data_IF_003209619687
#
_entry.id   IF_003209619687
#
_cell.length_a   1.000
_cell.length_b   1.000
_cell.length_c   1.000
_cell.angle_alpha   90.00
_cell.angle_beta   90.00
_cell.angle_gamma   90.00
#
_symmetry.space_group_name_H-M   'P 1'
#
loop_
_entity.id
_entity.type
_entity.pdbx_description
1 polymer ?
#
# COMPACT_ATOMS: atom_id res chain seq x y z
N UNK A 1 19.42 36.82 -16.89
CA UNK A 1 19.02 35.90 -15.70
C UNK A 1 19.41 34.53 -15.49
N UNK A 2 19.80 33.92 -14.51
CA UNK A 2 20.72 32.93 -14.94
C UNK A 2 19.48 32.41 -13.23
N UNK A 3 19.09 30.96 -13.61
CA UNK A 3 18.51 30.50 -12.50
C UNK A 3 19.43 28.93 -12.28
N UNK A 4 19.63 29.59 -10.91
CA UNK A 4 20.53 28.47 -10.27
C UNK A 4 19.01 27.43 -10.08
N UNK A 5 19.03 25.80 -10.61
CA UNK A 5 18.97 25.09 -9.84
C UNK A 5 19.49 24.57 -8.87
N UNK A 6 18.89 24.94 -7.66
CA UNK A 6 19.33 23.79 -6.75
C UNK A 6 18.79 22.62 -6.17
N UNK A 7 19.58 21.64 -7.00
CA UNK A 7 19.34 20.25 -6.24
C UNK A 7 19.10 20.17 -4.58
N UNK A 8 17.75 20.39 -4.33
CA UNK A 8 17.54 19.78 -2.93
C UNK A 8 17.31 18.46 -2.26
N UNK A 9 18.59 18.08 -1.91
CA UNK A 9 18.60 16.49 -1.12
C UNK A 9 16.72 15.98 -1.11
N UNK A 10 16.91 15.35 -2.15
CA UNK A 10 15.40 14.13 -2.71
C UNK A 10 15.81 13.92 -1.20
N UNK A 11 14.97 13.90 -0.26
CA UNK A 11 14.60 13.06 1.36
C UNK A 11 14.13 11.40 0.62
N UNK A 12 15.06 10.71 0.05
CA UNK A 12 14.81 9.53 -0.73
C UNK A 12 13.93 8.45 0.29
N UNK A 13 12.56 8.31 -0.07
CA UNK A 13 12.04 8.26 0.51
C UNK A 13 12.99 6.16 1.02
N UNK A 14 12.96 5.68 2.47
CA UNK A 14 13.65 4.70 2.75
C UNK A 14 13.63 3.50 1.44
N UNK A 15 14.44 3.54 1.01
CA UNK A 15 15.15 1.92 0.25
C UNK A 15 14.75 0.90 0.67
N UNK A 16 13.78 0.17 0.08
CA UNK A 16 13.48 -0.83 0.62
C UNK A 16 13.77 -2.48 0.86
N UNK A 17 14.77 -2.30 -0.37
CA UNK A 17 15.70 -3.59 -0.45
C UNK A 17 16.59 -2.62 0.31
N UNK A 18 17.42 -1.79 1.13
CA UNK A 18 18.10 -1.96 2.13
C UNK A 18 17.42 -2.30 3.47
N UNK A 19 15.75 -2.14 3.82
CA UNK A 19 15.15 -2.85 5.07
C UNK A 19 14.85 -4.50 4.96
N UNK A 20 15.40 -4.78 3.73
CA UNK A 20 15.68 -6.57 4.05
C UNK A 20 17.33 -6.67 3.76
N UNK A 21 18.20 -6.18 3.87
CA UNK A 21 19.51 -6.46 4.35
C UNK A 21 20.08 -5.90 5.46
N UNK A 22 19.22 -5.21 6.36
CA UNK A 22 19.58 -4.61 7.38
C UNK A 22 18.99 -5.59 8.45
N UNK A 23 19.21 -6.90 8.83
CA UNK A 23 19.14 -7.93 10.28
C UNK A 23 17.93 -7.01 11.25
N UNK A 24 16.81 -7.07 10.74
CA UNK A 24 15.40 -6.79 11.12
C UNK A 24 14.58 -7.86 11.33
N UNK A 25 15.10 -9.06 12.66
CA UNK A 25 14.39 -10.31 12.71
C UNK A 25 13.31 -9.96 12.19
N UNK A 26 12.18 -10.82 11.52
CA UNK A 26 11.24 -10.74 10.87
C UNK A 26 10.08 -10.78 11.98
N UNK A 27 9.17 -10.16 12.53
CA UNK A 27 8.12 -10.09 13.92
C UNK A 27 7.58 -11.74 13.80
N UNK A 28 7.87 -12.56 14.84
CA UNK A 28 7.64 -13.63 15.29
C UNK A 28 6.21 -14.05 15.22
N UNK A 29 5.16 -12.88 15.46
CA UNK A 29 3.79 -12.97 15.25
C UNK A 29 3.41 -11.50 14.50
N UNK A 30 2.04 -12.51 13.80
CA UNK A 30 1.72 -11.30 13.06
C UNK A 30 1.27 -9.80 13.83
N UNK A 31 2.02 -8.55 12.77
CA UNK A 31 1.54 -7.62 13.77
C UNK A 31 0.00 -6.97 12.67
N UNK A 32 -1.01 -6.79 13.82
CA UNK A 32 -2.17 -6.38 13.83
C UNK A 32 -2.32 -4.82 13.64
N UNK A 33 -2.57 -4.16 12.70
CA UNK A 33 -2.80 -2.46 12.43
C UNK A 33 -4.79 -2.61 12.60
N UNK A 34 -5.21 -1.52 13.34
CA UNK A 34 -6.52 -1.25 13.24
C UNK A 34 -7.11 0.08 12.40
N UNK A 35 -7.74 -0.03 11.33
CA UNK A 35 -8.06 0.60 10.45
C UNK A 35 -9.31 1.70 11.52
N UNK A 36 -9.25 3.24 12.28
CA UNK A 36 -10.23 3.12 13.12
C UNK A 36 -10.84 4.78 12.55
N UNK A 37 -12.17 4.81 12.43
CA UNK A 37 -12.99 6.06 11.86
C UNK A 37 -12.59 7.35 12.92
N UNK A 38 -11.96 8.45 11.88
CA UNK A 38 -12.21 9.33 12.70
C UNK A 38 -13.08 10.48 12.80
N UNK A 39 -13.66 11.04 11.48
CA UNK A 39 -14.68 11.94 10.77
C UNK A 39 -14.97 11.83 9.65
N UNK A 40 -15.86 12.38 9.38
CA UNK A 40 -16.05 12.45 7.60
C UNK A 40 -15.35 12.18 7.00
N UNK A 41 -15.26 11.34 6.02
CA UNK A 41 -13.77 11.42 4.96
C UNK A 41 -12.91 10.88 5.39
N UNK A 42 -12.61 10.59 7.01
CA UNK A 42 -10.88 10.42 7.48
C UNK A 42 -11.08 9.47 8.28
N UNK A 43 -9.80 8.41 8.41
CA UNK A 43 -9.46 7.22 8.97
C UNK A 43 -8.25 7.44 9.32
N UNK A 44 -8.09 6.80 10.58
CA UNK A 44 -6.48 6.29 11.37
C UNK A 44 -6.22 4.96 11.32
N UNK A 45 -4.58 5.42 11.31
CA UNK A 45 -4.08 3.48 11.03
C UNK A 45 -3.24 3.27 12.68
N UNK A 46 -3.84 2.76 13.16
CA UNK A 46 -3.39 3.04 14.55
C UNK A 46 -2.48 1.29 14.94
N UNK A 47 -1.77 1.66 15.61
CA UNK A 47 -0.71 0.58 15.73
C UNK A 47 -1.32 -0.66 16.72
N UNK A 48 -0.01 -1.77 16.56
CA UNK A 48 -0.71 -3.32 17.10
C UNK A 48 -0.99 -2.91 18.76
N UNK A 49 -1.80 -3.62 19.61
CA UNK A 49 -2.28 -3.42 20.84
C UNK A 49 -0.67 -3.50 22.18
N UNK A 50 0.13 -4.38 21.02
CA UNK A 50 1.89 -4.57 21.88
C UNK A 50 2.52 -3.73 22.20
N UNK A 51 2.20 -2.35 20.61
CA UNK A 51 3.24 -1.28 20.32
C UNK A 51 3.78 -0.81 21.59
N UNK A 52 4.52 -0.61 21.68
CA UNK A 52 5.53 1.03 22.76
C UNK A 52 4.72 2.09 22.64
N UNK A 53 4.10 2.76 21.57
CA UNK A 53 3.22 3.70 21.56
C UNK A 53 1.79 3.25 20.63
N UNK A 54 0.75 3.69 21.43
CA UNK A 54 -0.18 3.59 21.09
C UNK A 54 -1.00 5.27 19.88
N UNK A 55 0.45 5.93 19.67
CA UNK A 55 -0.33 6.88 18.62
C UNK A 55 -0.15 6.53 17.27
N UNK A 56 -1.50 7.35 16.52
CA UNK A 56 -1.70 7.02 15.38
C UNK A 56 -0.80 7.25 14.17
N UNK A 57 -0.64 6.00 13.58
CA UNK A 57 0.70 6.13 12.63
C UNK A 57 0.26 7.13 11.41
N UNK A 58 -0.69 6.64 10.86
CA UNK A 58 -1.11 7.70 9.61
C UNK A 58 -2.71 7.74 9.85
N UNK A 59 -3.01 8.64 8.81
CA UNK A 59 -4.23 9.87 8.73
C UNK A 59 -4.40 9.68 7.36
N UNK A 60 -5.86 8.85 6.84
CA UNK A 60 -6.15 8.85 5.69
C UNK A 60 -7.41 9.86 5.60
N UNK A 61 -7.22 10.68 4.24
CA UNK A 61 -8.15 11.53 4.08
C UNK A 61 -8.79 11.21 3.10
N UNK A 62 -10.28 11.47 2.56
CA UNK A 62 -10.67 11.43 1.30
C UNK A 62 -11.31 12.80 0.95
N UNK A 63 -10.99 13.57 0.12
CA UNK A 63 -12.16 15.03 -0.05
C UNK A 63 -12.15 15.01 -1.57
N UNK A 64 -13.54 15.66 -1.64
CA UNK A 64 -14.08 16.04 -2.76
C UNK A 64 -13.40 17.10 -3.68
N UNK A 65 -13.13 16.79 -4.58
CA UNK A 65 -12.00 18.15 -5.39
C UNK A 65 -13.20 18.63 -6.60
N UNK A 66 -13.72 19.89 -6.61
CA UNK A 66 -14.62 20.40 -7.38
C UNK A 66 -14.02 21.16 -8.27
N UNK A 67 -13.13 21.44 -8.45
CA UNK A 67 -12.55 22.78 -9.23
C UNK A 67 -12.88 22.76 -10.51
N UNK A 68 -13.59 24.07 -10.77
CA UNK A 68 -14.17 24.29 -12.13
C UNK A 68 -13.78 23.48 -13.50
N UNK A 69 -12.25 23.88 -13.36
CA UNK A 69 -11.66 23.79 -14.74
C UNK A 69 -11.00 22.36 -14.44
N UNK A 70 -11.67 21.22 -13.80
CA UNK A 70 -11.11 19.99 -14.11
C UNK A 70 -12.29 19.14 -13.74
N UNK A 71 -12.27 18.14 -14.06
CA UNK A 71 -13.55 16.91 -13.77
C UNK A 71 -13.35 16.46 -12.85
N UNK A 72 -14.43 16.54 -11.51
CA UNK A 72 -14.89 16.58 -10.26
C UNK A 72 -14.15 15.32 -9.90
N UNK A 73 -13.12 15.18 -9.19
CA UNK A 73 -12.62 14.00 -8.44
C UNK A 73 -11.97 13.61 -7.20
N UNK A 74 -12.23 12.47 -6.58
CA UNK A 74 -12.04 12.25 -5.36
C UNK A 74 -10.01 12.32 -4.92
N UNK A 75 -9.66 12.96 -3.87
CA UNK A 75 -7.93 12.86 -3.69
C UNK A 75 -8.12 12.42 -2.36
N UNK A 76 -7.76 11.05 -2.43
CA UNK A 76 -7.64 10.77 -1.08
C UNK A 76 -5.77 11.21 -0.93
N UNK A 77 -5.32 11.28 0.20
CA UNK A 77 -4.37 11.89 0.92
C UNK A 77 -4.04 11.04 2.34
N UNK A 78 -2.66 10.16 2.21
CA UNK A 78 -1.85 9.85 3.26
C UNK A 78 -0.94 10.26 4.16
N UNK A 79 -1.14 10.49 5.29
CA UNK A 79 -0.33 11.95 5.92
C UNK A 79 0.07 10.84 7.26
N UNK A 80 1.13 10.82 7.82
CA UNK A 80 2.48 10.44 8.59
C UNK A 80 1.82 10.94 10.02
N UNK A 81 1.41 10.13 10.97
CA UNK A 81 1.36 10.93 12.16
C UNK A 81 2.34 10.67 13.51
N UNK A 82 2.27 11.43 14.50
CA UNK A 82 3.00 11.44 15.29
C UNK A 82 4.37 12.17 15.31
N UNK A 83 5.71 11.73 15.43
CA UNK A 83 7.06 12.76 15.61
C UNK A 83 6.94 13.64 14.18
N UNK A 84 6.16 13.38 12.96
CA UNK A 84 6.85 14.43 12.06
C UNK A 84 5.33 14.42 11.40
N UNK A 85 4.17 14.82 11.72
CA UNK A 85 2.95 15.14 12.12
C UNK A 85 3.22 16.62 10.83
N UNK A 86 1.83 15.97 9.93
CA UNK A 86 1.90 16.56 8.76
C UNK A 86 2.09 16.53 7.18
N UNK A 87 3.47 15.18 7.47
CA UNK A 87 4.25 14.51 6.25
C UNK A 87 3.08 14.32 5.18
N UNK A 88 3.13 14.41 4.38
CA UNK A 88 2.02 13.76 3.31
C UNK A 88 3.12 12.58 2.51
N UNK A 89 2.49 11.45 2.89
CA UNK A 89 3.55 10.17 2.33
C UNK A 89 3.18 9.74 1.11
N UNK A 90 1.50 9.99 0.43
CA UNK A 90 1.05 9.91 -0.89
C UNK A 90 -0.15 10.47 -0.73
N UNK A 91 -0.71 10.33 -1.97
CA UNK A 91 -1.53 11.22 -2.56
C UNK A 91 -2.34 10.53 -3.74
N UNK A 92 -3.18 10.27 -3.67
CA UNK A 92 -4.16 9.61 -5.53
C UNK A 92 -5.48 10.03 -5.46
N UNK A 93 -5.42 10.81 -6.90
CA UNK A 93 -6.76 11.30 -6.96
C UNK A 93 -7.32 10.72 -8.44
N UNK A 94 -8.52 10.38 -7.86
CA UNK A 94 -9.70 9.63 -8.85
C UNK A 94 -10.80 10.54 -9.81
N UNK A 95 -10.68 10.59 -10.37
CA UNK A 95 -11.96 11.31 -11.43
C UNK A 95 -12.58 10.81 -11.43
N UNK A 96 -14.24 11.07 -11.26
CA UNK A 96 -15.16 10.16 -11.40
C UNK A 96 -15.44 9.73 -12.64
N UNK A 97 -15.84 10.83 -13.41
CA UNK A 97 -16.45 10.83 -15.03
C UNK A 97 -15.28 10.06 -15.78
N UNK A 98 -13.95 9.96 -15.68
CA UNK A 98 -12.91 9.78 -16.33
C UNK A 98 -12.41 8.50 -15.87
N UNK A 99 -11.49 8.01 -16.87
CA UNK A 99 -10.69 6.75 -15.98
C UNK A 99 -9.33 7.09 -16.18
N UNK A 100 -9.15 8.49 -15.88
CA UNK A 100 -8.08 9.52 -15.12
C UNK A 100 -7.71 9.18 -13.62
N UNK A 101 -6.54 8.52 -13.38
CA UNK A 101 -6.60 8.83 -11.77
C UNK A 101 -4.74 8.78 -11.62
N UNK A 102 -4.37 9.47 -10.72
CA UNK A 102 -2.72 9.94 -10.70
C UNK A 102 -2.19 9.47 -9.36
N UNK A 103 -1.20 9.33 -8.66
CA UNK A 103 -0.60 8.58 -7.82
C UNK A 103 0.71 9.58 -7.76
N UNK A 104 0.88 10.24 -6.60
CA UNK A 104 1.96 10.84 -5.80
C UNK A 104 2.82 10.38 -4.94
N UNK A 105 3.48 9.59 -4.40
CA UNK A 105 4.48 9.75 -3.52
C UNK A 105 6.05 10.30 -3.15
N UNK A 106 6.20 10.97 -2.21
CA UNK A 106 7.32 11.12 -2.24
C UNK A 106 7.34 12.92 -3.65
N UNK A 107 8.48 12.68 -4.41
CA UNK A 107 7.88 13.58 -5.65
C UNK A 107 8.09 12.66 -6.81
N UNK A 108 7.54 11.36 -6.95
CA UNK A 108 7.09 10.58 -7.49
C UNK A 108 5.92 11.00 -8.10
N UNK A 109 5.47 11.50 -9.37
CA UNK A 109 3.80 11.47 -10.08
C UNK A 109 3.93 10.59 -11.28
N UNK A 110 2.93 9.46 -11.01
CA UNK A 110 2.51 9.24 -12.08
C UNK A 110 1.14 8.73 -12.13
N UNK A 111 0.24 7.70 -13.38
CA UNK A 111 -0.58 7.31 -13.73
C UNK A 111 -1.12 6.66 -12.61
N UNK A 112 -2.13 6.05 -12.52
CA UNK A 112 -2.13 5.01 -11.24
C UNK A 112 -1.99 3.81 -12.24
N UNK A 113 -2.58 3.47 -13.40
CA UNK A 113 -2.56 2.80 -14.55
C UNK A 113 -1.24 2.16 -14.45
N UNK A 114 -0.03 3.44 -14.79
CA UNK A 114 1.53 2.46 -14.59
C UNK A 114 1.93 1.86 -13.55
N UNK A 115 1.23 2.22 -12.28
CA UNK A 115 1.87 1.40 -11.45
C UNK A 115 0.62 0.38 -10.63
N UNK A 116 -0.73 0.05 -11.15
CA UNK A 116 -1.39 -0.67 -10.64
C UNK A 116 -1.95 -1.17 -11.93
N UNK A 117 -2.25 -2.78 -11.85
CA UNK A 117 -2.99 -3.31 -12.85
C UNK A 117 -3.12 -4.97 -12.80
N UNK A 118 -4.75 -5.19 -12.65
CA UNK A 118 -5.27 -6.41 -12.87
C UNK A 118 -4.33 -7.41 -13.29
N UNK A 119 -4.07 -8.50 -12.81
CA UNK A 119 -3.86 -9.83 -12.83
C UNK A 119 -4.69 -10.72 -13.74
N UNK A 120 -4.93 -11.29 -14.86
CA UNK A 120 -6.22 -12.10 -15.12
C UNK A 120 -7.09 -11.19 -15.33
N UNK A 121 -7.20 -9.77 -15.36
CA UNK A 121 -8.38 -9.00 -15.47
C UNK A 121 -8.91 -9.03 -14.48
N UNK A 122 -8.81 -9.61 -13.24
CA UNK A 122 -9.56 -9.79 -12.18
C UNK A 122 -9.41 -8.37 -11.32
N UNK A 123 -10.67 -7.88 -10.96
CA UNK A 123 -10.80 -6.95 -10.35
C UNK A 123 -10.21 -7.23 -8.66
N UNK A 124 -9.95 -8.11 -8.49
CA UNK A 124 -9.35 -8.10 -6.89
C UNK A 124 -8.30 -9.15 -6.51
N UNK A 125 -7.30 -8.79 -7.78
CA UNK A 125 -6.05 -9.87 -8.01
C UNK A 125 -5.26 -8.38 -8.66
N UNK A 126 -4.33 -7.79 -8.17
CA UNK A 126 -3.49 -7.10 -9.02
C UNK A 126 -2.16 -7.32 -9.01
N UNK A 127 -1.38 -6.19 -9.47
CA UNK A 127 0.25 -6.17 -9.36
C UNK A 127 0.25 -4.60 -9.16
N UNK A 128 1.68 -4.10 -8.11
CA UNK A 128 1.61 -3.45 -8.26
C UNK A 128 3.41 -2.73 -8.24
N UNK A 129 3.75 -1.87 -9.55
CA UNK A 129 4.49 -1.70 -9.36
C UNK A 129 5.10 -0.35 -9.04
N UNK A 130 5.87 0.18 -8.31
CA UNK A 130 6.37 1.46 -8.48
C UNK A 130 7.68 0.64 -7.20
N UNK A 131 9.06 1.48 -8.03
CA UNK A 131 10.13 0.75 -7.33
C UNK A 131 10.30 -0.57 -7.13
N UNK A 132 9.04 -1.14 -6.17
CA UNK A 132 9.07 -2.43 -5.86
C UNK A 132 8.03 -3.15 -6.71
N UNK A 133 8.41 -4.54 -6.74
CA UNK A 133 7.13 -4.99 -7.50
C UNK A 133 5.81 -6.19 -5.93
N UNK A 134 4.91 -5.67 -6.14
CA UNK A 134 3.95 -6.24 -5.45
C UNK A 134 2.56 -7.28 -5.57
N UNK A 135 2.81 -7.75 -5.26
CA UNK A 135 1.24 -8.94 -5.83
C UNK A 135 0.18 -8.62 -4.95
N UNK A 136 -0.97 -8.18 -5.06
CA UNK A 136 -1.93 -8.43 -4.20
C UNK A 136 -2.94 -9.21 -3.95
N UNK A 137 -3.67 -10.21 -3.65
CA UNK A 137 -4.63 -11.16 -3.63
C UNK A 137 -5.71 -11.28 -2.72
N UNK A 138 -7.10 -10.19 -3.14
CA UNK A 138 -8.17 -10.10 -2.66
C UNK A 138 -9.29 -11.13 -2.71
N UNK A 139 -8.81 -12.34 -3.44
CA UNK A 139 -10.20 -13.01 -4.34
C UNK A 139 -10.87 -13.75 -3.16
N UNK A 140 -9.91 -14.06 -1.80
CA UNK A 140 -10.71 -14.84 -1.16
C UNK A 140 -11.11 -13.92 0.75
N UNK A 141 -12.80 -13.77 1.24
CA UNK A 141 -13.29 -13.26 1.91
C UNK A 141 -13.05 -14.00 3.12
N UNK A 142 -13.59 -13.08 4.36
CA UNK A 142 -13.69 -13.56 5.66
C UNK A 142 -14.82 -14.04 6.12
N UNK A 143 -15.08 -14.83 7.33
CA UNK A 143 -16.12 -15.44 7.61
C UNK A 143 -17.47 -14.29 7.89
N UNK A 144 -16.78 -13.32 7.89
CA UNK A 144 -18.03 -11.99 8.15
C UNK A 144 -18.04 -11.32 6.29
N UNK A 145 -17.75 -11.56 5.75
CA UNK A 145 -17.75 -11.46 3.84
C UNK A 145 -16.67 -10.48 3.26
N UNK A 146 -16.17 -9.70 4.61
CA UNK A 146 -15.16 -8.69 3.90
C UNK A 146 -13.84 -9.38 3.37
N UNK A 147 -13.05 -9.16 2.45
CA UNK A 147 -12.20 -9.12 1.70
C UNK A 147 -10.93 -9.59 3.20
N UNK A 148 -10.39 -10.50 2.08
CA UNK A 148 -8.97 -11.20 2.75
C UNK A 148 -8.06 -10.83 1.58
N UNK A 149 -7.30 -9.63 2.05
CA UNK A 149 -6.02 -9.63 0.99
C UNK A 149 -4.60 -9.60 1.48
N UNK A 150 -4.38 -10.87 0.27
CA UNK A 150 -2.75 -11.23 0.93
C UNK A 150 -1.55 -10.83 0.24
N UNK A 151 -0.81 -9.57 0.28
CA UNK A 151 0.50 -9.05 0.04
C UNK A 151 1.42 -10.01 -0.42
N UNK A 152 2.31 -10.26 -1.29
CA UNK A 152 3.55 -10.83 -1.50
C UNK A 152 4.58 -10.46 -2.28
N UNK A 153 5.92 -10.53 -2.14
CA UNK A 153 6.49 -10.89 -4.15
C UNK A 153 6.41 -11.42 -4.66
N UNK A 154 6.10 -11.18 -5.87
CA UNK A 154 6.61 -12.42 -6.88
C UNK A 154 7.82 -12.95 -6.58
N UNK A 155 7.60 -14.45 -6.69
CA UNK A 155 9.02 -15.09 -7.34
C UNK A 155 10.08 -14.26 -7.80
N UNK A 156 11.01 -14.13 -7.68
CA UNK A 156 11.77 -13.79 -8.40
C UNK A 156 12.19 -15.04 -9.31
N UNK A 157 11.57 -14.84 -10.84
CA UNK A 157 11.51 -16.17 -12.23
C UNK A 157 12.95 -16.78 -12.07
N UNK A 158 12.97 -17.34 -11.63
CA UNK A 158 13.87 -18.74 -11.49
C UNK A 158 13.50 -19.26 -13.19
N UNK A 159 14.60 -18.85 -14.40
CA UNK A 159 13.83 -19.15 -15.29
C UNK A 159 13.67 -21.09 -15.07
N UNK A 160 12.86 -20.93 -16.41
CA UNK A 160 12.29 -22.70 -15.78
C UNK A 160 13.75 -23.54 -16.21
N UNK A 161 14.28 -24.13 -15.37
CA UNK A 161 15.41 -25.13 -15.81
C UNK A 161 14.91 -26.51 -15.62
N UNK A 162 14.82 -26.50 -17.36
CA UNK A 162 13.80 -27.91 -17.97
C UNK A 162 14.27 -29.15 -16.90
N UNK A 163 15.49 -29.12 -16.50
CA UNK A 163 16.10 -30.20 -15.52
C UNK A 163 15.76 -30.20 -14.17
N UNK A 164 14.84 -29.34 -13.75
CA UNK A 164 14.67 -29.33 -11.84
C UNK A 164 13.39 -30.20 -11.80
N UNK A 165 13.24 -31.41 -10.84
CA UNK A 165 12.43 -31.90 -10.27
C UNK A 165 11.24 -30.87 -9.65
N UNK A 166 9.78 -31.59 -10.10
CA UNK A 166 8.57 -30.61 -9.70
C UNK A 166 9.21 -30.60 -7.85
N UNK A 167 9.56 -28.94 -7.47
CA UNK A 167 9.03 -28.83 -6.31
C UNK A 167 7.72 -28.50 -5.50
N UNK A 168 7.90 -29.21 -4.48
CA UNK A 168 6.66 -28.60 -4.08
C UNK A 168 5.97 -27.29 -3.70
N UNK A 169 4.95 -26.94 -3.06
CA UNK A 169 4.14 -25.33 -3.25
C UNK A 169 4.81 -24.79 -1.93
N UNK A 170 5.45 -23.77 -1.99
CA UNK A 170 6.58 -22.84 -0.62
C UNK A 170 5.29 -22.52 0.29
N UNK A 171 5.76 -23.01 1.26
CA UNK A 171 5.34 -23.47 2.73
C UNK A 171 5.05 -21.87 3.14
N UNK A 172 5.53 -21.03 2.69
CA UNK A 172 5.45 -19.34 3.10
C UNK A 172 4.29 -18.77 3.13
N UNK A 173 3.11 -19.16 3.55
CA UNK A 173 2.11 -17.74 3.11
C UNK A 173 1.49 -17.05 3.86
N UNK A 174 1.90 -16.02 4.37
CA UNK A 174 1.47 -14.97 5.21
C UNK A 174 -0.61 -14.62 4.97
N UNK A 175 -0.78 -14.47 5.56
CA UNK A 175 -2.57 -14.91 5.34
C UNK A 175 -2.74 -13.57 6.30
N UNK A 176 -3.53 -12.71 5.32
CA UNK A 176 -3.98 -11.35 6.54
C UNK A 176 -5.87 -10.73 5.90
N UNK A 177 -5.85 -10.08 6.90
CA UNK A 177 -7.56 -10.14 6.77
C UNK A 177 -7.94 -8.69 7.01
N UNK A 178 -8.75 -8.15 6.39
CA UNK A 178 -9.35 -6.86 5.97
C UNK A 178 -10.98 -6.84 6.25
N UNK A 179 -11.12 -5.86 6.81
CA UNK A 179 -12.91 -6.07 7.10
C UNK A 179 -13.74 -4.95 6.33
N UNK A 180 -14.65 -4.59 6.00
CA UNK A 180 -15.56 -4.22 5.06
C UNK A 180 -15.05 -2.15 5.18
N UNK A 181 -14.86 -1.83 3.69
CA UNK A 181 -15.93 -1.39 1.89
C UNK A 181 -15.75 -0.76 1.34
N UNK A 182 -15.92 -1.18 0.00
CA UNK A 182 -15.78 -0.55 -1.14
C UNK A 182 -14.12 -0.56 -2.00
N UNK A 183 -14.01 -0.40 -3.13
CA UNK A 183 -13.27 -0.92 -4.27
C UNK A 183 -12.37 0.48 -4.15
N UNK A 184 -12.63 1.73 -3.21
CA UNK A 184 -11.09 2.49 -2.87
C UNK A 184 -10.13 2.18 -2.03
N UNK A 185 -10.39 1.20 -1.50
CA UNK A 185 -9.07 1.19 0.28
C UNK A 185 -8.15 0.06 -0.43
N UNK A 186 -7.95 -0.55 -1.49
CA UNK A 186 -6.86 -1.37 -2.10
C UNK A 186 -5.71 -0.33 -2.53
N UNK A 187 -5.71 0.84 -2.59
CA UNK A 187 -4.20 1.48 -3.16
C UNK A 187 -4.18 2.29 -1.12
N UNK A 188 -4.70 2.04 -0.49
CA UNK A 188 -4.46 2.69 1.23
C UNK A 188 -3.56 1.61 1.54
N UNK A 189 -3.66 0.43 1.03
CA UNK A 189 -2.63 -0.75 1.66
C UNK A 189 -1.27 -0.66 0.65
N UNK A 190 -1.33 0.04 -0.27
CA UNK A 190 -0.26 -0.13 -0.91
C UNK A 190 1.52 0.45 -0.39
N UNK A 191 1.59 0.55 0.66
CA UNK A 191 2.28 1.23 1.20
C UNK A 191 2.82 0.32 2.11
N UNK A 192 3.26 -0.86 1.87
CA UNK A 192 4.08 -1.75 2.51
C UNK A 192 3.92 -3.01 2.55
N UNK A 193 4.62 -4.02 1.76
CA UNK A 193 4.96 -5.60 1.95
C UNK A 193 6.35 -6.05 2.29
N UNK A 194 6.35 -6.11 3.53
CA UNK A 194 7.79 -6.83 3.72
C UNK A 194 8.30 -8.05 2.95
N UNK A 195 9.36 -8.18 2.49
CA UNK A 195 9.77 -9.12 1.89
C UNK A 195 9.87 -10.39 2.61
N UNK A 196 9.83 -10.74 3.90
CA UNK A 196 9.90 -11.56 4.53
C UNK A 196 9.09 -12.06 5.55
N UNK A 197 8.00 -12.80 5.30
CA UNK A 197 7.01 -13.45 5.88
C UNK A 197 6.57 -13.23 7.28
N UNK A 198 6.24 -12.11 7.52
CA UNK A 198 4.92 -12.39 8.44
C UNK A 198 3.53 -11.60 7.88
N UNK A 199 2.41 -12.31 8.95
CA UNK A 199 0.81 -11.36 8.41
C UNK A 199 0.06 -10.40 9.52
N UNK A 200 -0.12 -9.37 8.91
CA UNK A 200 -0.89 -8.27 8.93
C UNK A 200 -2.34 -8.43 9.24
N UNK A 201 -2.38 -8.40 10.09
CA UNK A 201 -4.23 -8.57 10.43
C UNK A 201 -5.22 -7.40 10.55
N UNK A 202 -6.01 -7.11 9.80
CA UNK A 202 -6.96 -6.05 10.41
C UNK A 202 -7.96 -6.86 11.41
N UNK A 203 -7.95 -5.76 12.70
CA UNK A 203 -9.47 -6.35 13.41
C UNK A 203 -10.07 -5.08 13.91
N UNK A 204 -11.40 -4.75 14.17
CA UNK A 204 -12.26 -3.88 13.90
C UNK A 204 -12.01 -3.61 15.69
#
# INVERSE_FOLDING_TARGET
MIIESQAKNAELLPNYETATRGSRQPPQVPQIYTFTNWQHGSMLVMPPRDATSQQPLYRITVDLDLNPFLPVSYNTRIMRCGRREGEVVGEFAFALNNKRAVLRIGDLTTRLSNALYSVNSSPRHFNWILENRLHWDCRSSLPDGSPLCICYLPSPQTSPDPRAPPQPPPASQSRLHLSRRRQSDAIASAARCDADSVPWRFRD
#
